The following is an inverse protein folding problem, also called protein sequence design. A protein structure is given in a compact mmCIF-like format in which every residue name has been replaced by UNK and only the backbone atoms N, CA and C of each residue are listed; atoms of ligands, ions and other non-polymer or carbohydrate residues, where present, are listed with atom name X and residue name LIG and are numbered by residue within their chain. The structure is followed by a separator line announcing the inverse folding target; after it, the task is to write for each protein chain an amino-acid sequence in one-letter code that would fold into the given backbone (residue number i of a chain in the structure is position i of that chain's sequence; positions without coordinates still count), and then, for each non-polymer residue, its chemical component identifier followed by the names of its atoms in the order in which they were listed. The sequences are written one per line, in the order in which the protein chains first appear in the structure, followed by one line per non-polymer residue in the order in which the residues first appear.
data_IF_022659616994
#
_entry.id   IF_022659616994
#
_cell.length_a   1.000
_cell.length_b   1.000
_cell.length_c   1.000
_cell.angle_alpha   90.00
_cell.angle_beta   90.00
_cell.angle_gamma   90.00
#
_symmetry.space_group_name_H-M   'P 1'
#
loop_
_entity.id
_entity.type
_entity.pdbx_description
1 polymer ?
#
# COMPACT_ATOMS: atom_id res chain seq x y z
N UNK A 1 10.03 -15.35 6.41
CA UNK A 1 9.11 -14.45 6.87
C UNK A 1 7.97 -14.31 5.32
N UNK A 2 6.94 -14.65 5.01
CA UNK A 2 6.44 -14.23 3.77
C UNK A 2 4.83 -13.13 3.77
N UNK A 3 5.57 -11.77 3.17
CA UNK A 3 4.98 -10.86 3.36
C UNK A 3 3.03 -10.73 3.19
N UNK A 4 3.16 -11.63 2.03
CA UNK A 4 1.85 -11.61 2.04
C UNK A 4 1.04 -12.41 3.31
N UNK A 5 1.35 -13.17 3.55
CA UNK A 5 0.61 -13.62 4.86
C UNK A 5 0.31 -12.89 5.63
N UNK A 6 1.19 -12.00 6.44
CA UNK A 6 1.52 -11.21 6.84
C UNK A 6 0.36 -10.04 6.62
N UNK A 7 0.15 -9.33 5.95
CA UNK A 7 -0.51 -8.41 5.14
C UNK A 7 -2.50 -9.17 5.05
N UNK A 8 -1.97 -10.47 4.61
CA UNK A 8 -3.43 -11.00 4.78
C UNK A 8 -3.89 -10.77 6.07
N UNK A 9 -2.62 -11.51 7.25
CA UNK A 9 -3.69 -11.31 8.73
C UNK A 9 -3.97 -10.09 9.11
N UNK A 10 -2.95 -8.85 8.86
CA UNK A 10 -3.64 -7.42 9.17
C UNK A 10 -4.75 -7.15 8.28
N UNK A 11 -5.27 -7.50 7.07
CA UNK A 11 -6.37 -7.16 6.71
C UNK A 11 -7.09 -7.96 7.43
N UNK A 12 -7.58 -9.04 7.78
CA UNK A 12 -8.65 -10.08 8.12
C UNK A 12 -8.67 -9.41 9.65
N UNK A 13 -7.78 -9.13 9.91
CA UNK A 13 -7.93 -8.24 11.62
C UNK A 13 -8.21 -6.69 11.26
N UNK A 14 -8.62 -5.76 10.96
CA UNK A 14 -8.65 -4.64 10.34
C UNK A 14 -10.19 -4.68 9.95
N UNK A 15 -10.66 -5.55 8.66
CA UNK A 15 -11.67 -6.26 8.72
C UNK A 15 -12.79 -6.73 10.18
N UNK A 16 -12.50 -7.70 11.33
CA UNK A 16 -12.64 -7.96 12.28
C UNK A 16 -13.23 -7.22 12.79
N UNK A 17 -12.18 -6.17 13.25
CA UNK A 17 -12.03 -4.83 14.58
C UNK A 17 -13.27 -3.81 13.71
N UNK A 18 -13.63 -3.45 12.14
CA UNK A 18 -14.54 -2.77 11.68
C UNK A 18 -15.62 -3.64 12.25
N UNK A 19 -16.08 -4.62 11.38
CA UNK A 19 -17.21 -5.25 11.26
C UNK A 19 -18.30 -5.21 12.75
N UNK A 20 -17.05 -6.05 14.27
CA UNK A 20 -17.47 -5.82 15.23
C UNK A 20 -18.03 -4.57 15.96
N UNK A 21 -17.40 -3.63 15.73
CA UNK A 21 -17.06 -2.16 16.32
C UNK A 21 -18.77 -1.61 15.71
N UNK A 22 -18.69 -1.60 14.48
CA UNK A 22 -19.24 -0.70 13.52
C UNK A 22 -20.58 -1.15 12.58
N UNK A 23 -20.19 -2.52 12.17
CA UNK A 23 -21.05 -3.24 11.42
C UNK A 23 -20.69 -3.05 10.15
N UNK A 24 -19.80 -2.25 9.96
CA UNK A 24 -19.43 -2.01 8.48
C UNK A 24 -17.86 -2.26 7.75
N UNK A 25 -17.73 -2.33 6.74
CA UNK A 25 -15.85 -2.27 6.16
C UNK A 25 -15.37 -0.73 6.59
N UNK A 26 -14.12 -0.51 6.56
CA UNK A 26 -12.83 0.40 6.73
C UNK A 26 -13.34 1.62 6.04
N UNK A 27 -13.13 2.81 5.95
CA UNK A 27 -13.56 4.22 5.47
C UNK A 27 -12.10 4.77 5.24
N UNK A 28 -12.00 5.44 4.01
CA UNK A 28 -11.06 6.42 3.49
C UNK A 28 -11.60 7.63 3.21
N UNK A 29 -10.83 9.04 3.19
CA UNK A 29 -11.44 9.68 2.30
C UNK A 29 -11.63 9.83 1.11
N UNK A 30 -12.50 10.01 -0.02
CA UNK A 30 -12.86 10.04 -0.84
C UNK A 30 -11.71 10.43 -2.21
N UNK A 31 -10.97 9.86 -3.02
CA UNK A 31 -9.97 10.78 -3.54
C UNK A 31 -10.82 10.15 -5.53
N UNK A 32 -10.09 10.95 -6.21
CA UNK A 32 -11.00 11.17 -7.33
C UNK A 32 -9.88 10.40 -8.18
N UNK A 33 -8.56 10.46 -8.03
CA UNK A 33 -7.39 9.88 -8.33
C UNK A 33 -7.25 7.96 -8.14
N UNK A 34 -8.33 7.91 -7.48
CA UNK A 34 -8.31 6.67 -6.68
C UNK A 34 -8.63 5.99 -7.60
N UNK A 35 -8.47 4.64 -7.68
CA UNK A 35 -9.27 3.87 -9.13
C UNK A 35 -10.65 3.39 -8.66
N UNK A 36 -11.77 3.21 -8.95
CA UNK A 36 -13.06 3.14 -8.57
C UNK A 36 -13.20 1.67 -8.06
N UNK A 37 -12.47 0.42 -8.69
CA UNK A 37 -12.48 -0.57 -7.90
C UNK A 37 -11.78 -0.76 -6.81
N UNK A 38 -11.21 -0.02 -5.80
CA UNK A 38 -10.87 -0.22 -4.50
C UNK A 38 -12.09 0.39 -3.94
N UNK A 39 -13.36 1.00 -4.12
CA UNK A 39 -14.44 1.53 -3.37
C UNK A 39 -15.45 0.49 -3.48
N UNK A 40 -15.85 0.30 -2.52
CA UNK A 40 -17.09 -0.52 -2.09
C UNK A 40 -18.63 0.44 -1.93
N UNK A 41 -18.17 1.91 -1.86
CA UNK A 41 -19.15 2.61 -2.05
C UNK A 41 -19.34 4.31 -2.38
N UNK A 42 -20.18 4.74 -3.12
CA UNK A 42 -20.08 6.71 -3.20
C UNK A 42 -19.71 7.16 -1.78
N UNK A 43 -19.05 8.10 -1.93
CA UNK A 43 -18.77 9.26 -0.75
C UNK A 43 -19.99 9.05 -0.12
N UNK A 44 -20.17 8.83 1.21
CA UNK A 44 -20.98 9.77 2.25
C UNK A 44 -21.30 11.27 2.46
N UNK A 45 -22.01 12.07 3.61
CA UNK A 45 -22.30 13.18 3.68
C UNK A 45 -20.91 13.88 3.91
N UNK A 46 -19.92 13.10 4.84
CA UNK A 46 -18.66 13.54 5.35
C UNK A 46 -17.54 13.63 4.21
N UNK A 47 -17.69 12.79 2.80
CA UNK A 47 -17.08 13.00 1.96
C UNK A 47 -15.92 11.42 2.27
N UNK A 48 -16.25 10.47 3.18
CA UNK A 48 -15.78 9.26 3.12
C UNK A 48 -16.02 7.74 2.56
N UNK A 49 -15.54 7.30 1.52
CA UNK A 49 -16.07 6.15 0.84
C UNK A 49 -15.36 4.47 1.68
N UNK A 50 -16.30 3.53 1.70
CA UNK A 50 -15.80 2.07 2.30
C UNK A 50 -15.16 1.24 1.27
N UNK A 51 -14.13 0.54 2.11
CA UNK A 51 -13.17 -0.04 0.61
C UNK A 51 -12.73 -1.52 1.83
N UNK A 52 -12.26 -2.19 0.42
CA UNK A 52 -11.53 -3.58 0.99
C UNK A 52 -10.09 -3.54 0.15
N UNK A 53 -9.38 -4.62 0.96
CA UNK A 53 -8.02 -4.87 -0.11
C UNK A 53 -8.96 -5.89 -0.83
N UNK A 54 -8.16 -5.82 -2.38
CA UNK A 54 -8.42 -6.53 -3.58
C UNK A 54 -6.66 -7.65 -3.52
N UNK A 55 -7.02 -8.82 -3.53
CA UNK A 55 -5.45 -9.62 -3.93
C UNK A 55 -5.23 -9.17 -5.66
N UNK A 56 -3.90 -8.75 -5.53
CA UNK A 56 -3.51 -8.65 -7.28
C UNK A 56 -3.13 -9.78 -7.82
N UNK A 57 -3.73 -10.08 -8.84
CA UNK A 57 -3.47 -10.80 -10.06
C UNK A 57 -2.68 -10.28 -11.06
N UNK A 58 -2.32 -9.03 -11.16
CA UNK A 58 -1.60 -8.33 -12.43
C UNK A 58 -0.21 -8.05 -11.59
N UNK A 59 0.64 -9.14 -11.70
CA UNK A 59 2.18 -9.06 -10.79
C UNK A 59 2.87 -7.95 -11.92
N UNK A 60 3.66 -7.43 -10.94
CA UNK A 60 4.39 -6.27 -11.82
C UNK A 60 6.32 -6.95 -12.01
N UNK A 61 6.73 -6.44 -13.09
CA UNK A 61 8.02 -6.81 -13.47
C UNK A 61 8.83 -6.43 -12.78
N UNK A 62 9.43 -6.28 -11.78
CA UNK A 62 10.56 -6.09 -10.83
C UNK A 62 11.72 -5.72 -11.70
N UNK A 63 11.74 -6.69 -12.57
CA UNK A 63 13.28 -7.05 -13.02
C UNK A 63 13.43 -5.79 -14.36
N UNK A 64 12.26 -5.37 -14.56
CA UNK A 64 12.37 -3.73 -15.63
C UNK A 64 12.22 -2.99 -14.78
N UNK A 65 11.97 -2.91 -13.84
CA UNK A 65 11.94 -1.46 -12.58
C UNK A 65 13.34 -1.48 -12.18
N UNK A 66 13.82 -2.62 -11.62
CA UNK A 66 15.13 -2.79 -10.61
C UNK A 66 16.28 -2.39 -12.17
N UNK A 67 15.71 -2.83 -13.46
CA UNK A 67 16.83 -2.21 -14.51
C UNK A 67 16.68 -0.90 -14.78
N UNK A 68 15.94 -0.07 -14.74
CA UNK A 68 15.29 1.22 -15.26
C UNK A 68 15.75 2.09 -14.06
N UNK A 69 15.81 1.69 -12.43
CA UNK A 69 15.90 2.81 -11.90
C UNK A 69 17.91 2.37 -11.25
N UNK A 70 18.43 1.26 -11.61
CA UNK A 70 20.20 1.30 -11.61
C UNK A 70 19.70 0.60 -9.86
N UNK A 71 18.79 -0.13 -9.66
CA UNK A 71 19.02 -0.41 -8.28
C UNK A 71 18.36 -1.95 -7.82
N UNK A 72 18.24 -2.48 -6.20
CA UNK A 72 18.47 -3.67 -6.01
C UNK A 72 17.24 -3.46 -5.46
N UNK A 73 15.91 -3.95 -5.72
CA UNK A 73 15.12 -3.95 -4.29
C UNK A 73 14.80 -5.36 -3.85
N UNK A 74 14.92 -5.46 -2.72
CA UNK A 74 14.42 -6.65 -1.88
C UNK A 74 13.43 -7.44 -1.74
N UNK A 75 13.24 -8.55 -2.05
CA UNK A 75 12.06 -9.63 -2.28
C UNK A 75 11.05 -9.20 -1.58
N UNK A 76 11.40 -9.44 -0.03
CA UNK A 76 10.05 -8.19 1.07
C UNK A 76 9.55 -7.79 -0.09
N UNK A 77 10.08 -5.87 -0.59
CA UNK A 77 9.16 -5.00 -1.16
C UNK A 77 8.74 -5.92 -2.36
N UNK A 78 9.60 -6.22 -3.51
CA UNK A 78 8.72 -7.05 -4.47
C UNK A 78 7.50 -7.94 -4.15
N UNK A 79 7.17 -8.65 -3.07
CA UNK A 79 5.87 -9.35 -2.46
C UNK A 79 5.02 -8.50 -1.84
N UNK A 80 5.61 -7.45 -1.41
CA UNK A 80 4.56 -6.14 -0.39
C UNK A 80 3.94 -5.71 -1.75
N UNK A 81 4.49 -5.18 -2.73
CA UNK A 81 3.78 -4.69 -3.82
C UNK A 81 2.90 -5.91 -5.01
N UNK A 82 3.41 -6.82 -5.01
CA UNK A 82 2.65 -7.82 -5.47
C UNK A 82 1.44 -8.61 -4.91
N UNK A 83 1.12 -8.16 -3.67
CA UNK A 83 0.54 -9.07 -2.88
C UNK A 83 -1.02 -8.35 -2.74
N UNK A 84 -1.32 -7.35 -2.64
CA UNK A 84 -2.53 -6.75 -2.49
C UNK A 84 -2.83 -5.40 -2.90
N UNK A 85 -3.73 -5.30 -3.54
CA UNK A 85 -4.39 -3.35 -4.02
C UNK A 85 -5.23 -3.18 -2.67
N UNK A 86 -4.62 -2.03 -2.11
CA UNK A 86 -5.36 -1.06 -0.80
C UNK A 86 -5.01 -0.23 -0.61
N UNK A 87 -6.20 0.12 0.27
CA UNK A 87 -5.88 1.64 0.33
C UNK A 87 -5.23 2.27 1.36
N UNK A 88 -5.45 1.79 2.85
CA UNK A 88 -4.87 2.23 4.02
C UNK A 88 -4.28 0.78 4.87
N UNK A 89 -3.08 1.20 5.06
CA UNK A 89 -2.33 0.21 6.28
C UNK A 89 -1.36 1.24 7.49
N UNK A 90 -1.97 1.01 8.31
CA UNK A 90 -1.50 1.65 9.41
C UNK A 90 -1.59 0.96 10.90
N UNK A 91 -0.68 1.24 12.00
CA UNK A 91 -0.36 0.57 12.80
C UNK A 91 0.91 1.11 13.79
N UNK A 92 1.03 0.89 15.55
CA UNK A 92 1.94 1.65 15.86
C UNK A 92 3.10 0.93 16.36
N UNK A 93 3.96 1.31 16.05
CA UNK A 93 5.66 0.65 16.22
C UNK A 93 5.88 1.30 17.82
N UNK A 94 5.62 0.91 18.31
CA UNK A 94 5.71 1.39 19.56
C UNK A 94 4.61 2.42 19.99
N UNK A 95 5.00 3.78 20.38
CA UNK A 95 4.21 4.83 20.48
C UNK A 95 3.83 5.62 19.09
N UNK A 96 4.77 5.68 18.18
CA UNK A 96 4.65 5.81 17.09
C UNK A 96 3.59 5.56 16.30
N UNK A 97 2.45 6.04 15.38
CA UNK A 97 2.14 6.00 14.23
C UNK A 97 2.99 5.76 13.19
N UNK A 98 2.34 4.65 12.52
CA UNK A 98 3.30 4.04 11.28
C UNK A 98 2.00 4.54 10.24
N UNK A 99 2.31 4.77 9.14
CA UNK A 99 0.95 4.33 8.20
C UNK A 99 1.99 4.65 6.52
N UNK A 100 1.77 3.19 6.03
CA UNK A 100 2.39 2.89 4.99
C UNK A 100 1.56 3.41 3.95
N UNK A 101 2.33 3.95 2.22
CA UNK A 101 1.65 4.55 1.08
C UNK A 101 0.90 2.92 0.66
N UNK A 102 -0.41 3.50 0.33
CA UNK A 102 -1.88 2.68 -0.22
C UNK A 102 -0.57 2.25 -2.06
N UNK A 103 -1.41 0.55 -2.17
CA UNK A 103 -0.74 -0.22 -3.13
C UNK A 103 -2.43 0.30 -4.11
N UNK A 104 -2.10 0.61 -4.93
CA UNK A 104 -3.39 1.12 -5.98
C UNK A 104 -3.10 1.16 -7.51
N UNK A 105 -3.89 0.64 -8.23
CA UNK A 105 -4.37 0.21 -9.50
C UNK A 105 -3.82 1.96 -10.74
N UNK A 106 -2.63 1.57 -11.03
CA UNK A 106 -1.98 2.55 -12.59
C UNK A 106 -1.40 3.66 -11.65
N UNK A 107 -1.66 3.88 -9.92
CA UNK A 107 -0.48 4.39 -9.66
C UNK A 107 1.31 3.62 -10.02
N UNK A 108 2.92 4.72 -10.26
CA UNK A 108 3.67 4.13 -10.98
C UNK A 108 4.38 3.54 -9.29
N UNK A 109 4.95 2.26 -9.20
CA UNK A 109 5.82 2.08 -8.52
C UNK A 109 7.43 2.36 -8.67
N UNK A 110 7.64 2.62 -9.82
CA UNK A 110 9.05 3.00 -10.67
C UNK A 110 9.18 4.64 -9.86
N UNK A 111 7.92 5.06 -10.10
CA UNK A 111 7.84 6.84 -10.02
C UNK A 111 8.13 6.73 -7.84
N UNK A 112 7.21 5.99 -7.47
CA UNK A 112 7.70 5.54 -5.91
C UNK A 112 8.67 5.17 -5.31
N UNK A 113 9.62 4.37 -5.97
CA UNK A 113 10.86 4.20 -5.95
C UNK A 113 12.03 5.37 -6.30
N UNK A 114 11.68 6.52 -6.99
CA UNK A 114 12.55 7.33 -7.69
C UNK A 114 12.18 8.55 -6.42
N UNK A 115 10.91 8.71 -5.72
CA UNK A 115 11.06 9.99 -4.78
C UNK A 115 11.85 9.46 -3.48
N UNK A 116 11.16 8.04 -3.50
CA UNK A 116 11.86 7.22 -1.87
C UNK A 116 13.58 7.09 -2.19
N UNK A 117 14.53 6.84 -3.54
CA UNK A 117 15.72 7.34 -3.86
C UNK A 117 16.36 8.72 -3.71
N UNK A 118 15.46 9.65 -3.87
CA UNK A 118 15.75 11.39 -3.91
C UNK A 118 15.62 11.60 -2.56
N UNK A 119 15.00 11.27 -1.59
CA UNK A 119 14.44 11.42 -0.60
C UNK A 119 16.12 11.49 0.58
N UNK A 120 16.05 9.72 0.05
CA UNK A 120 17.71 9.29 1.12
C UNK A 120 18.67 9.82 0.81
N UNK A 121 18.57 10.72 -1.03
CA UNK A 121 20.22 11.18 -1.19
C UNK A 121 20.19 12.20 -0.66
N UNK A 122 19.26 13.12 -0.64
CA UNK A 122 18.64 14.15 -0.10
C UNK A 122 19.10 14.33 1.58
N UNK A 123 19.25 13.66 2.22
CA UNK A 123 19.63 13.08 3.86
C UNK A 123 20.93 12.70 3.60
N UNK A 124 21.94 12.63 2.47
CA UNK A 124 23.31 12.61 2.13
C UNK A 124 23.27 10.94 2.66
N UNK A 125 22.18 9.97 2.73
CA UNK A 125 22.75 8.77 2.66
C UNK A 125 22.65 7.91 0.99
N UNK A 126 23.59 7.10 0.99
CA UNK A 126 24.15 6.62 -0.85
C UNK A 126 22.65 5.34 -0.81
N UNK A 127 21.85 5.23 -1.66
CA UNK A 127 20.89 5.04 -1.78
C UNK A 127 21.39 3.71 -2.86
N UNK A 128 21.56 2.30 -2.51
CA UNK A 128 22.32 1.44 -3.32
C UNK A 128 21.49 -0.04 -3.20
N UNK A 129 20.47 0.26 -1.98
CA UNK A 129 19.85 -1.43 -1.93
C UNK A 129 18.63 -0.64 -1.77
N UNK A 130 17.47 -1.29 -1.37
CA UNK A 130 15.96 -1.05 -0.39
C UNK A 130 15.51 -2.34 -0.47
#
# INVERSE_FOLDING_TARGET
MEIKKELERYFKALMNVWEKKYGTYPKVPWDAEVDPLLYLSNPDEEGYVYWKPLEKNKIDNFIEIEKELSVNIHDAIKEYFNSYWFLDIQGFYGTKLVVLDPVEPNKSIVEFIQLTKQYEESEGREFRYI
#
